data_IF_579208172767
#
_entry.id   IF_579208172767
#
_cell.length_a   1.000
_cell.length_b   1.000
_cell.length_c   1.000
_cell.angle_alpha   90.00
_cell.angle_beta   90.00
_cell.angle_gamma   90.00
#
_symmetry.space_group_name_H-M   'P 1'
#
loop_
_entity.id
_entity.type
_entity.pdbx_description
1 polymer ?
#
# COMPACT_ATOMS: atom_id res chain seq x y z
N UNK A 1 2.83 7.08 -27.43
CA UNK A 1 1.62 7.13 -27.11
C UNK A 1 0.74 5.87 -26.81
N UNK A 2 0.69 4.94 -27.89
CA UNK A 2 0.10 3.55 -28.34
C UNK A 2 1.10 1.82 -27.17
N UNK A 3 2.30 2.62 -27.18
CA UNK A 3 3.08 1.61 -26.74
C UNK A 3 3.00 1.63 -25.33
N UNK A 4 2.65 2.79 -24.83
CA UNK A 4 2.98 3.10 -23.48
C UNK A 4 1.26 2.85 -22.91
N UNK A 5 0.07 3.11 -23.61
CA UNK A 5 -1.46 2.48 -23.30
C UNK A 5 -1.69 1.05 -23.60
N UNK A 6 -0.56 0.12 -24.34
CA UNK A 6 -0.42 -0.99 -24.09
C UNK A 6 0.35 -1.59 -23.07
N UNK A 7 1.13 -1.35 -22.69
CA UNK A 7 2.18 -1.49 -21.26
C UNK A 7 1.57 -1.14 -19.95
N UNK A 8 0.77 -0.43 -20.09
CA UNK A 8 -0.21 -0.39 -18.89
C UNK A 8 -1.47 -1.12 -18.66
N UNK A 9 -1.99 -1.38 -20.33
CA UNK A 9 -2.97 -2.54 -20.24
C UNK A 9 -2.87 -3.59 -19.74
N UNK A 10 -1.17 -4.27 -20.53
CA UNK A 10 -0.94 -5.18 -19.87
C UNK A 10 -0.59 -5.84 -18.23
N UNK A 11 0.10 -4.60 -17.77
CA UNK A 11 0.04 -4.52 -16.22
C UNK A 11 -1.13 -4.49 -16.03
N UNK A 12 -2.14 -3.48 -16.20
CA UNK A 12 -3.60 -3.78 -15.20
C UNK A 12 -4.26 -5.08 -15.61
N UNK A 13 -4.01 -5.55 -16.83
CA UNK A 13 -4.53 -7.28 -16.76
C UNK A 13 -3.93 -7.96 -15.89
N UNK A 14 -2.71 -7.99 -16.17
CA UNK A 14 -2.09 -8.72 -14.96
C UNK A 14 -2.22 -9.17 -13.59
N UNK A 15 -2.63 -7.76 -13.11
CA UNK A 15 -2.73 -7.60 -11.66
C UNK A 15 -4.32 -7.66 -11.45
N UNK A 16 -5.30 -8.18 -12.56
CA UNK A 16 -6.86 -8.33 -12.83
C UNK A 16 -6.75 -9.95 -12.26
N UNK A 17 -5.85 -10.57 -13.15
CA UNK A 17 -6.10 -12.10 -12.59
C UNK A 17 -5.15 -12.28 -11.29
N UNK A 18 -4.39 -11.69 -11.03
CA UNK A 18 -4.42 -11.70 -9.25
C UNK A 18 -5.32 -11.54 -8.23
N UNK A 19 -6.04 -10.78 -8.61
CA UNK A 19 -7.11 -10.46 -7.98
C UNK A 19 -8.20 -11.70 -7.56
N UNK A 20 -8.04 -12.96 -8.49
CA UNK A 20 -9.04 -13.67 -8.35
C UNK A 20 -8.41 -14.87 -7.51
N UNK A 21 -7.23 -14.47 -7.39
CA UNK A 21 -6.38 -15.55 -6.67
C UNK A 21 -6.78 -15.13 -4.93
N UNK A 22 -7.43 -14.23 -4.63
CA UNK A 22 -8.23 -14.39 -3.15
C UNK A 22 -8.56 -15.33 -2.91
N UNK A 23 -9.80 -16.01 -3.95
CA UNK A 23 -10.25 -17.08 -3.56
C UNK A 23 -9.74 -18.37 -4.16
N UNK A 24 -9.01 -18.47 -4.17
CA UNK A 24 -8.18 -20.47 -4.11
C UNK A 24 -8.13 -20.43 -2.64
N UNK A 25 -8.51 -21.70 -2.54
CA UNK A 25 -8.43 -22.33 -1.47
C UNK A 25 -7.21 -22.51 -0.58
N UNK A 26 -6.04 -23.01 -1.72
CA UNK A 26 -4.76 -22.61 -1.32
C UNK A 26 -4.35 -21.14 -0.39
N UNK A 27 -4.78 -20.54 -0.39
CA UNK A 27 -5.04 -19.41 -0.08
C UNK A 27 -5.47 -18.87 1.49
N UNK A 28 -6.28 -19.94 1.72
CA UNK A 28 -7.40 -19.90 2.24
C UNK A 28 -6.48 -19.84 4.05
N UNK A 29 -6.00 -20.22 4.20
CA UNK A 29 -4.58 -20.70 5.64
C UNK A 29 -4.38 -19.02 5.76
N UNK A 30 -3.29 -18.46 4.68
CA UNK A 30 -2.39 -17.17 5.15
C UNK A 30 -4.07 -16.19 4.91
N UNK A 31 -4.89 -16.50 4.22
CA UNK A 31 -5.97 -15.19 4.82
C UNK A 31 -6.77 -14.92 6.09
N UNK A 32 -7.05 -16.58 6.33
CA UNK A 32 -7.79 -16.49 7.86
C UNK A 32 -6.29 -15.99 8.53
N UNK A 33 -5.31 -16.44 8.11
CA UNK A 33 -3.95 -15.50 9.61
C UNK A 33 -4.33 -14.21 9.69
N UNK A 34 -4.68 -13.61 8.71
CA UNK A 34 -4.19 -12.23 8.34
C UNK A 34 -5.60 -11.63 9.03
N UNK A 35 -6.43 -12.49 8.57
CA UNK A 35 -8.11 -12.10 9.40
C UNK A 35 -7.57 -12.27 11.11
N UNK A 36 -7.31 -13.04 11.31
CA UNK A 36 -6.96 -13.15 13.06
C UNK A 36 -6.11 -11.91 13.38
N UNK A 37 -4.38 -11.71 12.32
CA UNK A 37 -4.04 -11.04 12.91
C UNK A 37 -4.53 -9.30 13.37
N UNK A 38 -5.13 -9.40 11.90
CA UNK A 38 -5.80 -8.27 12.12
C UNK A 38 -7.34 -7.72 13.48
N UNK A 39 -7.72 -8.94 13.81
CA UNK A 39 -8.28 -9.32 15.13
C UNK A 39 -7.75 -9.10 16.51
N UNK A 40 -6.55 -9.53 16.61
CA UNK A 40 -5.74 -9.57 17.28
C UNK A 40 -5.08 -7.94 17.78
N UNK A 41 -5.17 -7.08 16.77
CA UNK A 41 -4.69 -5.84 16.84
C UNK A 41 -5.91 -5.16 17.77
N UNK A 42 -6.78 -5.35 16.95
CA UNK A 42 -8.18 -4.18 17.28
C UNK A 42 -8.50 -5.09 18.73
N UNK A 43 -8.74 -5.96 18.75
CA UNK A 43 -8.98 -6.66 20.29
C UNK A 43 -8.00 -5.68 21.62
N UNK A 44 -6.72 -5.28 20.92
CA UNK A 44 -5.95 -4.52 21.64
C UNK A 44 -6.32 -2.90 21.76
N UNK A 45 -7.22 -2.47 21.17
CA UNK A 45 -7.59 -1.45 20.65
C UNK A 45 -6.68 -0.32 19.94
N UNK A 46 -5.70 -0.99 19.02
CA UNK A 46 -5.33 -0.34 18.21
C UNK A 46 -6.23 -0.31 17.01
N UNK A 47 -5.67 1.06 16.55
CA UNK A 47 -6.30 1.60 15.56
C UNK A 47 -5.36 1.74 14.09
N UNK A 48 -5.75 0.69 13.24
CA UNK A 48 -4.90 0.36 12.14
C UNK A 48 -5.10 0.85 10.51
N UNK A 49 -3.87 1.47 10.05
CA UNK A 49 -4.09 1.78 8.62
C UNK A 49 -3.14 1.14 7.92
N UNK A 50 -3.18 0.66 6.58
CA UNK A 50 -2.93 0.07 6.19
C UNK A 50 -2.90 0.37 4.84
N UNK A 51 -1.31 1.00 4.81
CA UNK A 51 -1.17 1.55 3.37
C UNK A 51 -0.59 0.28 2.43
N UNK A 52 -0.65 0.53 1.19
CA UNK A 52 0.19 -0.43 -0.02
C UNK A 52 0.59 0.19 -1.01
N UNK A 53 2.11 -0.46 -1.80
CA UNK A 53 2.46 0.28 -2.80
C UNK A 53 2.03 -0.60 -4.20
N UNK A 54 1.43 -2.13 -3.42
CA UNK A 54 0.48 -2.65 -4.92
C UNK A 54 -1.09 -1.92 -5.07
N UNK A 55 -0.85 -2.21 -6.61
CA UNK A 55 -2.39 -1.48 -7.19
C UNK A 55 -3.40 -2.76 -7.12
N UNK A 56 -3.35 -3.46 -6.93
CA UNK A 56 -4.70 -4.17 -6.34
C UNK A 56 -5.76 -4.36 -5.52
N UNK A 57 -6.12 -5.22 -5.35
CA UNK A 57 -7.70 -5.21 -3.80
C UNK A 57 -7.30 -5.92 -2.99
N UNK A 58 -6.75 -7.04 -2.91
CA UNK A 58 -6.45 -8.12 -1.94
C UNK A 58 -7.02 -8.06 -0.47
N UNK A 59 -6.12 -6.95 -0.02
CA UNK A 59 -6.46 -6.95 1.46
C UNK A 59 -7.59 -6.61 2.13
N UNK A 60 -8.16 -5.38 0.93
CA UNK A 60 -9.61 -4.95 1.35
C UNK A 60 -10.84 -6.05 1.03
N UNK A 61 -10.60 -7.18 -0.17
CA UNK A 61 -11.39 -8.20 -0.32
C UNK A 61 -11.19 -9.42 0.85
N UNK A 62 -9.76 -9.11 1.31
CA UNK A 62 -10.04 -10.36 2.58
C UNK A 62 -10.71 -9.93 3.85
N UNK A 63 -10.41 -8.61 4.16
CA UNK A 63 -11.24 -8.14 5.36
C UNK A 63 -12.38 -7.58 5.13
N UNK A 64 -12.87 -7.24 3.67
CA UNK A 64 -14.19 -6.23 4.34
C UNK A 64 -15.50 -7.55 4.65
N UNK A 65 -15.44 -8.43 4.37
CA UNK A 65 -16.48 -9.34 5.20
C UNK A 65 -16.43 -9.73 6.66
N UNK A 66 -15.50 -9.10 6.74
CA UNK A 66 -15.22 -9.27 8.61
C UNK A 66 -15.10 -8.15 9.23
N UNK A 67 -14.74 -7.03 8.45
CA UNK A 67 -14.35 -5.98 9.20
C UNK A 67 -15.08 -4.90 8.42
N UNK A 68 -15.29 -3.57 9.00
CA UNK A 68 -15.58 -2.54 7.91
C UNK A 68 -14.56 -1.64 7.87
N UNK A 69 -14.22 -2.29 6.80
CA UNK A 69 -12.90 -0.89 5.87
C UNK A 69 -13.05 -0.10 5.40
N UNK A 70 -12.17 1.03 5.85
CA UNK A 70 -12.64 2.03 4.81
C UNK A 70 -11.14 2.74 3.98
N UNK A 71 -11.36 2.74 2.73
CA UNK A 71 -11.10 2.90 1.23
C UNK A 71 -11.38 4.33 0.90
N UNK A 72 -11.48 5.34 1.81
CA UNK A 72 -11.86 6.41 1.05
C UNK A 72 -13.15 6.40 0.00
N UNK A 73 -14.19 5.52 -0.26
CA UNK A 73 -15.10 5.69 -1.10
C UNK A 73 -16.30 5.98 -0.29
N UNK A 74 -17.31 6.64 -1.24
CA UNK A 74 -18.79 7.00 -0.85
C UNK A 74 -19.67 7.41 -1.79
N UNK A 75 -20.75 6.61 -1.74
CA UNK A 75 -21.48 5.90 -2.34
C UNK A 75 -22.12 7.56 -2.47
N UNK A 76 -22.47 7.17 -4.18
CA UNK A 76 -23.24 7.95 -5.01
C UNK A 76 -24.43 7.71 -5.29
N UNK A 77 -25.51 8.68 -5.82
CA UNK A 77 -27.21 7.91 -5.79
C UNK A 77 -27.12 7.41 -7.14
N UNK A 78 -26.53 7.35 -7.92
CA UNK A 78 -26.27 6.45 -8.90
C UNK A 78 -25.47 5.03 -8.56
N UNK A 79 -25.43 4.67 -7.54
CA UNK A 79 -25.04 3.27 -6.78
C UNK A 79 -23.37 3.57 -6.87
N UNK A 80 -22.65 4.14 -7.56
CA UNK A 80 -21.41 4.35 -8.38
C UNK A 80 -20.58 4.78 -6.55
N UNK A 81 -19.68 4.44 -6.56
CA UNK A 81 -18.91 5.22 -5.66
C UNK A 81 -18.02 6.06 -6.18
N UNK A 82 -17.34 7.19 -5.12
CA UNK A 82 -16.63 8.33 -5.55
C UNK A 82 -15.38 8.35 -4.73
N UNK A 83 -14.66 8.46 -5.55
CA UNK A 83 -13.06 9.15 -4.35
C UNK A 83 -13.27 10.11 -3.70
N UNK A 84 -13.46 9.93 -2.16
CA UNK A 84 -13.40 11.33 -1.60
C UNK A 84 -12.47 10.85 -0.15
N UNK A 85 -11.41 11.82 -0.40
CA UNK A 85 -10.88 12.14 0.88
C UNK A 85 -11.20 12.36 1.98
N UNK A 86 -12.08 12.18 2.78
CA UNK A 86 -11.96 12.86 4.26
C UNK A 86 -11.20 12.63 5.60
N UNK A 87 -10.28 13.20 5.83
CA UNK A 87 -8.92 13.33 6.54
C UNK A 87 -9.73 12.97 7.97
N UNK A 88 -10.78 13.83 8.10
CA UNK A 88 -11.37 13.95 9.80
C UNK A 88 -11.90 12.63 10.01
N UNK A 89 -12.79 11.86 9.07
CA UNK A 89 -13.22 10.59 9.19
C UNK A 89 -12.39 9.42 8.84
N UNK A 90 -10.98 9.63 8.32
CA UNK A 90 -10.11 8.70 8.16
C UNK A 90 -9.28 8.77 9.36
N UNK A 91 -8.73 9.43 10.17
CA UNK A 91 -8.77 9.74 11.40
C UNK A 91 -9.60 8.81 12.11
N UNK A 92 -10.63 9.06 12.26
CA UNK A 92 -11.72 8.18 13.52
C UNK A 92 -11.88 6.83 13.43
N UNK A 93 -11.74 6.62 12.07
CA UNK A 93 -11.92 5.02 11.75
C UNK A 93 -10.95 3.52 12.13
N UNK A 94 -11.39 2.94 12.88
CA UNK A 94 -10.20 2.00 13.41
C UNK A 94 -9.64 1.34 12.20
N UNK A 95 -10.08 1.21 10.68
CA UNK A 95 -9.32 0.21 10.41
C UNK A 95 -9.34 0.79 9.14
N UNK A 96 -8.22 1.35 8.29
CA UNK A 96 -8.21 1.73 6.85
C UNK A 96 -7.33 1.08 5.85
N UNK A 97 -7.67 1.25 4.37
CA UNK A 97 -7.00 0.97 3.61
C UNK A 97 -6.56 2.08 2.58
N UNK A 98 -5.47 2.17 1.92
CA UNK A 98 -5.08 3.16 1.26
C UNK A 98 -4.16 2.71 -0.07
N UNK A 99 -4.28 2.41 -1.26
CA UNK A 99 -3.19 2.18 -2.19
C UNK A 99 -2.59 3.74 -2.54
N UNK A 100 -1.71 3.63 -2.08
CA UNK A 100 -0.44 5.09 -2.33
C UNK A 100 0.02 5.10 -3.85
N UNK A 101 0.29 4.35 -4.32
CA UNK A 101 0.74 4.47 -5.80
C UNK A 101 -0.75 3.82 -7.16
N UNK A 102 -1.71 3.93 -6.07
CA UNK A 102 -3.20 3.89 -7.11
C UNK A 102 -3.73 2.32 -6.71
N UNK A 103 -5.07 2.40 -8.04
CA UNK A 103 -5.19 0.75 -8.26
C UNK A 103 -5.96 0.98 -9.18
N UNK A 104 -6.21 -0.38 -9.86
CA UNK A 104 -6.41 -0.30 -11.18
C UNK A 104 -7.76 -0.71 -11.24
N UNK A 105 -8.73 -0.56 -9.86
CA UNK A 105 -10.16 0.08 -9.75
C UNK A 105 -10.70 1.25 -10.04
N UNK A 106 -9.33 1.99 -9.72
CA UNK A 106 -9.33 3.50 -9.85
C UNK A 106 -9.92 3.60 -11.39
N UNK A 107 -11.01 4.53 -11.54
CA UNK A 107 -11.36 5.35 -13.02
C UNK A 107 -11.61 6.83 -12.47
N UNK A 108 -11.70 7.53 -13.86
CA UNK A 108 -12.48 8.61 -13.73
C UNK A 108 -13.68 9.02 -14.55
N UNK A 109 -13.95 9.58 -14.11
CA UNK A 109 -15.83 10.78 -14.23
C UNK A 109 -15.55 12.06 -14.80
N UNK A 110 -15.96 12.51 -15.73
CA UNK A 110 -16.01 13.63 -16.38
C UNK A 110 -17.94 14.02 -16.69
N UNK A 111 -17.77 15.45 -15.35
CA UNK A 111 -18.80 15.88 -15.49
C UNK A 111 -18.81 16.95 -17.09
N UNK A 112 -19.66 16.65 -18.29
CA UNK A 112 -19.09 17.68 -19.04
C UNK A 112 -19.72 19.29 -18.89
N UNK A 113 -20.91 19.22 -17.84
CA UNK A 113 -21.81 20.35 -17.51
C UNK A 113 -20.59 21.19 -16.39
N UNK A 114 -19.94 21.04 -15.52
CA UNK A 114 -19.14 21.65 -15.01
C UNK A 114 -17.65 21.77 -14.94
N UNK A 115 -17.30 20.90 -16.02
CA UNK A 115 -15.96 20.58 -16.78
C UNK A 115 -15.13 20.09 -15.06
N UNK A 116 -15.44 19.13 -14.70
CA UNK A 116 -14.68 18.77 -13.59
C UNK A 116 -14.59 17.32 -13.30
N UNK A 117 -13.46 16.76 -13.67
CA UNK A 117 -13.33 15.31 -13.24
C UNK A 117 -13.48 14.71 -11.52
N UNK A 118 -13.79 13.59 -11.69
CA UNK A 118 -13.69 13.19 -10.18
C UNK A 118 -13.18 11.88 -10.63
N UNK A 119 -12.33 11.65 -9.75
CA UNK A 119 -11.84 10.17 -9.34
C UNK A 119 -13.24 9.07 -9.01
N UNK A 120 -13.69 8.01 -9.77
CA UNK A 120 -13.99 7.04 -9.02
C UNK A 120 -13.98 5.49 -8.87
N UNK A 121 -14.55 4.71 -8.16
CA UNK A 121 -14.09 3.23 -8.20
C UNK A 121 -15.16 2.54 -9.11
N UNK A 122 -14.37 1.93 -10.09
CA UNK A 122 -14.89 0.49 -11.38
C UNK A 122 -14.74 -0.65 -10.35
N UNK A 123 -15.70 -1.45 -10.07
CA UNK A 123 -15.59 -2.78 -9.94
C UNK A 123 -14.79 -4.08 -10.75
N UNK A 124 -15.02 -3.13 -11.74
CA UNK A 124 -14.77 -4.21 -13.34
C UNK A 124 -13.24 -4.53 -13.61
N UNK A 125 -12.23 -2.72 -13.03
CA UNK A 125 -11.28 -2.58 -12.98
C UNK A 125 -11.00 -2.09 -14.73
N UNK A 126 -10.64 -0.81 -15.39
CA UNK A 126 -10.95 -0.16 -16.78
C UNK A 126 -10.04 -0.98 -17.14
N UNK A 127 -10.62 -0.97 -18.83
CA UNK A 127 -9.84 -1.88 -19.91
C UNK A 127 -9.10 -1.07 -20.41
N UNK A 128 -8.71 0.13 -20.08
CA UNK A 128 -7.97 0.97 -20.96
C UNK A 128 -7.86 2.24 -20.01
N UNK A 129 -7.10 3.07 -20.19
CA UNK A 129 -6.82 4.66 -19.79
C UNK A 129 -7.46 5.32 -20.58
N UNK A 130 -8.25 6.25 -20.33
CA UNK A 130 -8.99 7.00 -20.58
C UNK A 130 -8.53 8.93 -21.09
N UNK A 131 -8.23 9.36 -22.18
CA UNK A 131 -7.30 10.34 -21.74
C UNK A 131 -8.69 11.02 -21.76
N UNK A 132 -8.09 12.09 -20.90
CA UNK A 132 -8.63 13.10 -20.59
C UNK A 132 -7.78 14.59 -20.72
N UNK A 133 -8.71 15.66 -21.26
CA UNK A 133 -8.07 16.95 -21.30
C UNK A 133 -8.54 18.07 -20.77
N UNK A 134 -8.12 18.18 -19.35
CA UNK A 134 -8.84 18.61 -18.21
C UNK A 134 -8.85 20.54 -18.77
N UNK A 135 -7.95 20.83 -19.12
CA UNK A 135 -7.72 22.36 -19.10
C UNK A 135 -7.77 23.06 -20.76
N UNK A 136 -8.30 22.47 -21.56
CA UNK A 136 -8.52 22.80 -23.02
C UNK A 136 -7.67 23.27 -23.38
N UNK A 137 -6.63 22.93 -23.65
CA UNK A 137 -5.15 22.58 -24.34
C UNK A 137 -5.70 22.05 -25.48
N UNK A 138 -4.35 21.88 -26.54
CA UNK A 138 -4.59 21.16 -27.76
C UNK A 138 -5.36 19.90 -27.42
N UNK A 139 -6.83 19.87 -28.48
CA UNK A 139 -7.59 18.38 -28.40
C UNK A 139 -6.60 17.46 -29.18
N UNK A 140 -5.77 17.48 -29.69
CA UNK A 140 -4.81 16.05 -30.30
C UNK A 140 -3.63 16.06 -29.14
N UNK A 141 -3.90 16.72 -27.94
CA UNK A 141 -2.67 16.02 -26.91
C UNK A 141 -3.83 15.86 -25.81
N UNK A 142 -3.91 14.17 -25.88
CA UNK A 142 -5.06 13.47 -24.65
C UNK A 142 -4.07 13.74 -23.46
N UNK A 143 -4.56 14.13 -22.21
CA UNK A 143 -4.29 14.18 -20.99
C UNK A 143 -4.53 12.67 -20.54
N UNK A 144 -3.81 11.56 -20.44
CA UNK A 144 -3.31 10.70 -20.39
C UNK A 144 -3.57 10.24 -18.43
N UNK A 145 -5.03 9.94 -18.25
CA UNK A 145 -5.26 9.79 -16.76
C UNK A 145 -4.66 7.88 -16.40
N UNK A 146 -3.54 7.77 -15.97
CA UNK A 146 -3.50 6.93 -14.96
C UNK A 146 -3.96 6.39 -13.81
N UNK A 147 -4.91 5.56 -13.48
CA UNK A 147 -5.09 4.90 -12.28
C UNK A 147 -4.17 4.25 -11.24
N UNK A 148 -2.52 4.41 -11.77
CA UNK A 148 -1.82 3.82 -10.98
C UNK A 148 -0.35 4.77 -11.58
N UNK A 149 0.52 4.77 -10.90
CA UNK A 149 1.94 5.88 -10.83
C UNK A 149 2.92 4.47 -11.00
N UNK A 150 3.63 4.76 -12.37
CA UNK A 150 4.51 3.55 -12.41
C UNK A 150 5.59 4.90 -12.77
N UNK A 151 6.79 3.74 -13.24
CA UNK A 151 8.50 4.36 -13.07
C UNK A 151 9.05 5.17 -12.59
N UNK A 152 9.56 6.30 -13.37
CA UNK A 152 10.17 7.77 -13.15
C UNK A 152 8.99 8.71 -12.89
N UNK A 153 8.03 8.72 -13.25
CA UNK A 153 7.19 9.85 -12.61
C UNK A 153 6.52 9.56 -11.60
N UNK A 154 6.92 8.71 -10.65
CA UNK A 154 6.02 8.40 -9.35
C UNK A 154 5.81 9.75 -8.36
N UNK A 155 7.28 10.00 -8.42
CA UNK A 155 7.47 11.54 -7.20
C UNK A 155 6.47 12.67 -8.06
N UNK A 156 6.65 12.86 -9.10
CA UNK A 156 5.88 13.79 -10.09
C UNK A 156 4.43 13.52 -9.70
N UNK A 157 4.00 12.22 -9.71
CA UNK A 157 2.65 12.23 -9.64
C UNK A 157 1.93 11.70 -8.44
N UNK A 158 3.22 11.78 -7.34
CA UNK A 158 2.82 11.27 -5.96
C UNK A 158 2.34 12.98 -5.22
N UNK A 159 2.24 14.34 -6.19
CA UNK A 159 2.15 15.25 -5.51
C UNK A 159 0.86 16.07 -6.34
N UNK A 160 -0.20 14.86 -7.11
CA UNK A 160 -1.48 14.91 -8.43
C UNK A 160 -2.52 14.48 -7.05
N UNK A 161 -3.40 14.91 -6.98
CA UNK A 161 -4.87 14.32 -6.58
C UNK A 161 -5.39 12.57 -7.64
N UNK A 162 -5.67 11.64 -6.73
CA UNK A 162 -5.71 11.70 -5.53
C UNK A 162 -4.62 11.41 -4.86
N UNK A 163 -3.80 10.66 -5.35
CA UNK A 163 -2.50 10.13 -4.76
C UNK A 163 -1.43 11.03 -3.61
N UNK A 164 -1.44 12.32 -3.82
CA UNK A 164 -0.91 13.07 -2.86
C UNK A 164 -1.87 13.13 -1.63
N UNK A 165 -3.06 12.78 -1.53
CA UNK A 165 -3.67 12.27 -0.21
C UNK A 165 -3.42 11.49 0.52
N UNK A 166 -3.22 10.26 -0.07
CA UNK A 166 -2.32 9.04 0.57
C UNK A 166 -1.38 9.52 1.20
N UNK A 167 0.09 10.04 0.40
CA UNK A 167 1.11 9.98 0.88
C UNK A 167 0.85 11.48 1.88
N UNK A 168 -0.11 11.97 1.64
CA UNK A 168 -0.03 13.37 3.36
C UNK A 168 -0.51 12.35 4.58
N UNK A 169 -1.79 11.61 4.19
CA UNK A 169 -2.00 10.35 5.38
C UNK A 169 -0.89 9.29 5.91
N UNK A 170 -0.38 9.03 5.06
CA UNK A 170 0.80 8.25 5.39
C UNK A 170 1.21 9.24 6.63
N UNK A 171 2.13 9.63 5.79
CA UNK A 171 2.97 11.22 6.76
C UNK A 171 2.56 11.17 8.02
N UNK A 172 1.35 11.98 8.45
CA UNK A 172 1.10 11.84 9.47
C UNK A 172 0.43 10.77 10.32
N UNK A 173 0.40 9.61 9.65
CA UNK A 173 -0.18 8.58 10.55
C UNK A 173 1.69 7.62 10.83
N UNK A 174 2.28 7.91 10.21
CA UNK A 174 3.54 7.56 10.05
C UNK A 174 4.40 8.24 11.85
N UNK A 175 3.76 9.63 11.57
CA UNK A 175 4.56 10.66 12.51
C UNK A 175 3.73 10.52 14.13
N UNK A 176 2.30 9.85 13.96
CA UNK A 176 1.55 9.64 15.37
C UNK A 176 1.74 8.18 15.58
N UNK A 177 1.79 7.24 14.82
CA UNK A 177 1.70 6.14 15.45
C UNK A 177 2.65 5.42 16.11
N UNK A 178 2.18 4.21 17.31
CA UNK A 178 2.94 3.96 18.12
C UNK A 178 4.42 2.96 17.24
N UNK A 179 3.52 2.38 16.30
CA UNK A 179 4.86 1.45 15.53
C UNK A 179 4.00 0.97 13.61
N UNK A 180 5.34 0.87 12.91
CA UNK A 180 4.74 0.72 11.81
C UNK A 180 5.37 -1.17 11.42
N UNK A 181 4.60 -1.38 11.19
CA UNK A 181 4.51 -2.73 10.12
C UNK A 181 4.71 -2.87 8.61
N UNK A 182 6.33 -2.73 7.85
CA UNK A 182 6.23 -3.12 7.14
C UNK A 182 6.18 -5.05 6.49
N UNK A 183 5.61 -5.26 5.25
CA UNK A 183 5.41 -6.40 4.82
C UNK A 183 5.62 -6.69 3.87
N UNK A 184 6.61 -7.41 3.37
CA UNK A 184 7.10 -7.75 1.84
C UNK A 184 7.33 -6.49 0.82
N UNK A 185 7.63 -5.60 1.73
CA UNK A 185 7.94 -4.49 1.12
C UNK A 185 9.43 -4.64 1.08
N UNK A 186 9.85 -3.98 0.00
CA UNK A 186 11.58 -3.97 -0.80
C UNK A 186 12.66 -3.10 -0.35
N UNK A 187 11.75 -1.92 0.10
CA UNK A 187 12.28 -0.57 -0.02
C UNK A 187 12.84 0.07 -1.15
N UNK A 188 12.67 -0.20 -2.17
CA UNK A 188 12.93 0.32 -3.61
C UNK A 188 11.96 2.24 -3.82
N UNK A 189 11.22 2.41 -2.94
CA UNK A 189 10.73 3.27 -3.09
C UNK A 189 11.29 4.89 -2.00
N UNK A 190 11.76 5.68 -3.08
CA UNK A 190 12.98 6.58 -2.27
C UNK A 190 12.32 7.52 -1.57
N UNK A 191 10.72 7.87 -1.71
CA UNK A 191 10.24 8.61 -1.31
C UNK A 191 9.34 7.98 -0.09
N UNK A 192 8.76 6.56 0.28
CA UNK A 192 8.27 6.25 0.83
C UNK A 192 9.54 5.93 2.40
N UNK A 193 10.49 5.57 1.51
CA UNK A 193 11.64 5.23 2.40
C UNK A 193 12.01 6.56 3.13
N UNK A 194 12.10 7.91 2.46
CA UNK A 194 12.22 8.81 3.09
C UNK A 194 11.26 9.11 4.50
N UNK A 195 10.41 9.14 4.27
CA UNK A 195 9.12 9.04 4.70
C UNK A 195 9.61 8.08 6.42
N UNK A 196 9.44 7.02 6.05
CA UNK A 196 9.99 6.07 7.10
C UNK A 196 11.79 6.24 8.23
N UNK A 197 12.44 6.51 7.30
CA UNK A 197 13.50 6.91 7.55
C UNK A 197 13.10 8.14 8.60
N UNK A 198 12.86 9.64 8.36
CA UNK A 198 12.35 10.19 8.87
C UNK A 198 11.64 10.30 10.93
N UNK A 199 10.88 8.93 10.27
CA UNK A 199 10.12 8.96 11.21
C UNK A 199 10.69 7.60 12.44
N UNK A 200 11.84 6.46 11.91
CA UNK A 200 12.78 6.00 12.28
C UNK A 200 14.14 6.68 13.20
N UNK A 201 14.60 7.72 12.22
CA UNK A 201 15.40 8.68 13.11
C UNK A 201 14.94 9.30 14.08
N UNK A 202 13.69 9.70 14.36
CA UNK A 202 13.51 10.20 15.75
C UNK A 202 13.46 9.39 16.81
N UNK A 203 13.28 7.91 16.76
CA UNK A 203 12.94 7.06 17.78
C UNK A 203 11.84 6.61 18.67
N UNK A 204 10.45 7.58 18.11
CA UNK A 204 9.48 7.92 18.82
C UNK A 204 8.87 6.51 18.68
N UNK A 205 9.00 5.18 17.99
CA UNK A 205 7.78 4.46 17.39
C UNK A 205 9.10 3.62 17.02
N UNK A 206 8.21 2.51 17.08
CA UNK A 206 8.85 0.57 16.41
C UNK A 206 8.77 0.70 14.75
N UNK A 207 9.74 0.30 14.14
CA UNK A 207 9.39 -0.51 12.46
C UNK A 207 9.66 -1.55 13.16
N UNK A 208 8.89 -2.82 12.86
CA UNK A 208 8.74 -3.93 12.47
C UNK A 208 8.75 -4.42 10.62
N UNK A 209 9.97 -4.73 10.18
CA UNK A 209 10.27 -5.59 9.33
C UNK A 209 9.89 -6.84 8.91
N UNK A 210 9.18 -7.16 8.21
CA UNK A 210 8.47 -8.37 7.51
C UNK A 210 9.00 -8.66 6.47
N UNK A 211 10.04 -9.20 6.49
CA UNK A 211 10.53 -9.93 5.06
C UNK A 211 11.17 -11.09 4.82
N UNK A 212 11.26 -11.55 3.48
CA UNK A 212 11.91 -12.70 3.18
C UNK A 212 13.51 -12.98 2.85
N UNK A 213 14.26 -12.81 3.36
CA UNK A 213 15.81 -13.32 2.91
C UNK A 213 16.51 -14.13 3.21
N UNK A 214 16.68 -14.58 1.97
CA UNK A 214 17.57 -15.90 1.50
C UNK A 214 19.05 -15.26 1.51
N UNK A 215 20.11 -16.60 1.22
CA UNK A 215 21.64 -15.88 0.80
C UNK A 215 21.26 -15.48 -1.08
N UNK A 216 20.46 -16.34 -1.73
CA UNK A 216 20.17 -15.77 -3.02
C UNK A 216 19.85 -14.46 -3.12
N UNK A 217 18.85 -13.89 -2.62
CA UNK A 217 17.92 -12.61 -2.61
C UNK A 217 19.04 -11.73 -2.11
N UNK A 218 20.05 -11.95 -1.00
CA UNK A 218 21.18 -11.31 -0.88
C UNK A 218 22.47 -10.39 -1.41
N UNK A 219 22.28 -11.30 -3.32
CA UNK A 219 23.19 -11.39 -4.46
C UNK A 219 22.02 -10.34 -5.32
N UNK A 220 21.07 -9.99 -5.18
CA UNK A 220 20.00 -9.55 -5.90
C UNK A 220 20.37 -8.17 -6.25
N UNK A 221 20.43 -7.42 -6.85
CA UNK A 221 20.38 -5.87 -7.10
C UNK A 221 19.51 -5.28 -5.44
N UNK A 222 17.96 -5.66 -5.76
CA UNK A 222 16.97 -5.32 -4.87
C UNK A 222 17.52 -6.14 -3.18
N UNK A 223 18.74 -6.83 -3.16
CA UNK A 223 18.77 -7.24 -1.61
C UNK A 223 20.03 -6.62 -1.40
N UNK A 224 20.84 -6.33 -2.84
CA UNK A 224 22.00 -5.32 -2.16
C UNK A 224 21.57 -3.82 -1.95
N UNK A 225 20.52 -3.17 -2.07
CA UNK A 225 19.56 -2.13 -1.79
C UNK A 225 19.14 -2.27 -0.77
N UNK A 226 18.35 -3.02 -0.30
CA UNK A 226 17.59 -3.90 1.10
C UNK A 226 19.16 -3.62 2.26
N UNK A 227 20.05 -4.51 1.99
CA UNK A 227 21.46 -4.38 3.04
C UNK A 227 21.70 -3.14 3.30
N UNK A 228 22.04 -2.21 2.13
CA UNK A 228 22.63 -0.71 2.55
C UNK A 228 21.96 0.24 3.25
N UNK A 229 20.53 0.63 3.10
CA UNK A 229 19.44 1.35 4.15
C UNK A 229 19.57 0.15 5.67
N UNK A 230 19.46 -1.06 5.46
CA UNK A 230 19.37 -1.76 6.68
C UNK A 230 20.45 -2.48 7.58
N UNK A 231 21.92 -2.00 6.08
CA UNK A 231 22.56 -2.78 7.05
C UNK A 231 23.37 -2.49 7.94
N UNK A 232 23.54 -0.84 8.37
CA UNK A 232 24.09 -0.65 9.89
C UNK A 232 23.32 -1.39 10.30
N UNK A 233 22.08 -1.80 10.66
CA UNK A 233 21.00 -2.14 11.58
C UNK A 233 21.40 -3.88 11.70
N UNK A 234 22.01 -4.11 10.66
CA UNK A 234 21.94 -5.85 11.25
C UNK A 234 23.32 -6.17 11.15
N UNK A 235 24.11 -5.80 11.81
CA UNK A 235 25.43 -6.44 12.75
C UNK A 235 25.44 -6.39 14.24
N UNK A 236 24.11 -6.13 14.17
CA UNK A 236 24.51 -6.28 16.13
C UNK A 236 23.87 -7.74 16.88
N UNK A 237 22.89 -8.67 16.11
CA UNK A 237 22.32 -9.82 16.27
C UNK A 237 21.67 -10.73 15.42
N UNK A 238 22.68 -11.96 15.62
CA UNK A 238 22.15 -13.28 14.78
C UNK A 238 21.13 -13.74 15.33
N UNK A 239 19.98 -13.82 16.01
CA UNK A 239 18.80 -14.63 15.78
C UNK A 239 18.95 -14.87 13.89
N UNK A 240 18.28 -16.41 13.83
CA UNK A 240 18.07 -16.74 12.53
C UNK A 240 16.79 -16.58 12.10
N UNK A 241 15.69 -15.73 13.17
CA UNK A 241 14.32 -15.59 12.78
C UNK A 241 14.22 -14.27 12.70
N UNK A 242 14.74 -13.64 14.24
CA UNK A 242 14.74 -11.54 14.38
C UNK A 242 15.97 -11.26 14.79
N UNK A 243 15.92 -9.65 14.13
CA UNK A 243 16.68 -8.56 14.04
C UNK A 243 16.08 -8.09 15.55
N UNK A 244 17.29 -7.25 15.85
CA UNK A 244 16.65 -6.00 16.83
C UNK A 244 17.53 -4.95 16.78
N UNK A 245 17.15 -3.72 16.42
CA UNK A 245 18.79 -2.93 16.86
C UNK A 245 17.77 -2.11 18.31
N UNK A 246 18.20 -2.43 19.22
CA UNK A 246 18.50 -1.38 20.44
C UNK A 246 18.32 0.05 20.47
N UNK A 247 19.02 0.48 19.14
CA UNK A 247 19.48 2.01 19.22
C UNK A 247 18.09 3.01 18.57
N UNK A 248 17.68 1.82 17.56
CA UNK A 248 17.00 2.28 16.18
C UNK A 248 15.20 2.01 16.91
N UNK A 249 14.84 0.89 17.79
CA UNK A 249 13.61 0.47 17.73
C UNK A 249 12.90 -0.28 16.70
N UNK A 250 14.27 -1.10 15.68
CA UNK A 250 14.04 -1.45 14.47
C UNK A 250 14.19 -2.98 15.00
N UNK A 251 12.83 -3.66 14.57
CA UNK A 251 12.94 -5.27 14.43
C UNK A 251 12.79 -5.99 13.02
N UNK A 252 13.53 -6.78 13.16
CA UNK A 252 13.22 -7.44 11.36
C UNK A 252 12.83 -8.87 11.63
N UNK A 253 11.93 -9.16 10.99
CA UNK A 253 11.99 -11.08 10.81
C UNK A 253 11.98 -11.73 9.41
N UNK A 254 12.77 -12.48 9.11
CA UNK A 254 13.45 -12.93 7.89
C UNK A 254 12.39 -13.76 7.52
N UNK A 255 11.50 -14.27 8.13
CA UNK A 255 11.12 -15.78 7.21
C UNK A 255 9.84 -15.14 6.63
N UNK A 256 9.62 -14.25 6.05
CA UNK A 256 8.64 -13.76 5.26
C UNK A 256 7.24 -13.61 6.24
N UNK A 257 6.57 -13.22 5.08
CA UNK A 257 4.62 -12.51 5.32
C UNK A 257 4.14 -14.33 6.00
N UNK A 258 4.07 -14.95 4.92
CA UNK A 258 3.09 -16.14 5.58
C UNK A 258 3.89 -16.72 7.04
N UNK A 259 5.03 -16.91 7.35
CA UNK A 259 5.29 -17.20 8.32
C UNK A 259 4.92 -16.55 9.56
N UNK A 260 5.23 -15.29 9.32
CA UNK A 260 5.05 -14.56 10.09
C UNK A 260 3.48 -14.57 10.76
N UNK A 261 2.55 -14.51 9.89
CA UNK A 261 1.39 -14.45 10.39
C UNK A 261 0.79 -15.47 10.70
N UNK A 262 1.36 -17.09 10.11
CA UNK A 262 1.01 -18.19 11.00
C UNK A 262 1.56 -18.37 12.16
N UNK A 263 2.49 -17.86 12.73
CA UNK A 263 3.00 -18.29 13.76
C UNK A 263 2.82 -16.75 15.10
N UNK A 264 2.06 -17.08 15.28
CA UNK A 264 1.18 -15.96 16.24
C UNK A 264 2.04 -15.57 17.92
N UNK A 265 3.06 -16.26 17.82
CA UNK A 265 4.08 -16.04 18.61
C UNK A 265 5.00 -14.56 18.53
N UNK A 266 5.08 -14.44 17.25
CA UNK A 266 5.68 -13.45 16.64
C UNK A 266 5.01 -11.91 16.84
N UNK A 267 3.76 -12.08 17.04
CA UNK A 267 2.88 -11.32 17.13
C UNK A 267 2.89 -10.29 18.34
N UNK A 268 3.48 -10.49 19.35
CA UNK A 268 3.86 -10.48 20.58
C UNK A 268 4.72 -9.45 20.27
N UNK A 269 6.06 -9.25 19.82
CA UNK A 269 6.99 -8.77 19.62
C UNK A 269 6.69 -7.22 19.10
N UNK A 270 5.62 -7.31 18.12
CA UNK A 270 5.01 -5.98 17.37
C UNK A 270 4.55 -4.89 18.77
N UNK A 271 3.80 -5.47 20.22
CA UNK A 271 3.57 -4.78 21.06
C UNK A 271 4.00 -4.20 22.30
N UNK A 272 5.11 -5.49 22.40
CA UNK A 272 6.01 -4.99 23.73
C UNK A 272 7.24 -4.29 23.09
#
# INVERSE_FOLDING_TARGET
HSIYQHFINLVLNKIKEYNKYVLDKKNERINKSLIEFISYLMNKRYSIKIYTTNYDRLIPQILSPHFKVYEALKDKANGNKVFIYDLQRFRKVHLSHFNLHGSIFLDTEIDPVKMKYSVIYNPQAPKYIKALNPDGGNPNEPLLFSPIITGYTKTQRGFSTPFNLGFNAFTNDCNDCRAIITMGYSFSDPHINSILSNFTCWGKSKLVNVTFTDEEFQKTPEGIAFDYEIYDLYKEYEDKTWFHSQKRKIHVYKKGVEDFLLDRVNWKYILE
#
